data_IF_450353178453
#
_entry.id   IF_450353178453
#
_cell.length_a   1.000
_cell.length_b   1.000
_cell.length_c   1.000
_cell.angle_alpha   90.00
_cell.angle_beta   90.00
_cell.angle_gamma   90.00
#
_symmetry.space_group_name_H-M   'P 1'
#
loop_
_entity.id
_entity.type
_entity.pdbx_description
1 polymer ?
#
# COMPACT_ATOMS: atom_id res chain seq x y z
N UNK A 1 54.80 -22.14 -67.10
CA UNK A 1 55.46 -21.93 -65.73
C UNK A 1 54.51 -21.05 -65.19
N UNK A 2 54.03 -21.31 -64.00
CA UNK A 2 53.44 -20.70 -62.82
C UNK A 2 53.59 -19.57 -62.50
N UNK A 3 52.21 -19.20 -62.05
CA UNK A 3 51.72 -18.77 -61.16
C UNK A 3 51.74 -17.13 -60.58
N UNK A 4 51.28 -16.58 -60.12
CA UNK A 4 50.03 -16.49 -59.24
C UNK A 4 49.41 -15.52 -59.36
N UNK A 5 47.88 -15.33 -58.89
CA UNK A 5 46.86 -14.12 -58.35
C UNK A 5 47.14 -14.02 -56.95
N UNK A 6 47.39 -12.62 -56.98
CA UNK A 6 47.41 -12.30 -55.48
C UNK A 6 45.83 -11.61 -54.76
N UNK A 7 45.30 -12.73 -53.88
CA UNK A 7 43.92 -12.28 -53.35
C UNK A 7 44.61 -11.50 -52.05
N UNK A 8 43.02 -10.03 -52.46
CA UNK A 8 43.42 -8.96 -51.45
C UNK A 8 41.85 -9.68 -50.31
N UNK A 9 42.43 -9.95 -49.04
CA UNK A 9 41.54 -10.46 -48.15
C UNK A 9 40.85 -9.12 -47.93
N UNK A 10 39.49 -9.06 -47.99
CA UNK A 10 39.11 -8.19 -47.11
C UNK A 10 38.42 -8.41 -45.62
N UNK A 11 39.45 -7.72 -44.56
CA UNK A 11 38.74 -8.01 -43.20
C UNK A 11 37.72 -6.89 -42.70
N UNK A 12 36.34 -7.56 -42.65
CA UNK A 12 35.18 -7.47 -42.33
C UNK A 12 35.49 -7.23 -40.61
N UNK A 13 35.89 -5.76 -39.96
CA UNK A 13 35.77 -5.82 -38.74
C UNK A 13 34.49 -5.89 -38.37
N UNK A 14 33.87 -7.27 -37.76
CA UNK A 14 32.80 -7.12 -37.04
C UNK A 14 32.74 -6.63 -35.84
N UNK A 15 32.13 -5.39 -35.42
CA UNK A 15 32.22 -4.80 -34.06
C UNK A 15 31.04 -5.12 -33.61
N UNK A 16 31.30 -6.03 -32.38
CA UNK A 16 30.03 -6.59 -31.58
C UNK A 16 30.01 -5.50 -31.09
N UNK A 17 28.72 -5.25 -30.84
CA UNK A 17 27.87 -4.70 -29.73
C UNK A 17 28.25 -4.74 -28.66
N UNK A 18 28.69 -4.42 -27.59
CA UNK A 18 29.08 -4.44 -26.51
C UNK A 18 27.18 -5.06 -25.52
N UNK A 19 26.89 -5.80 -25.36
CA UNK A 19 25.91 -6.16 -24.64
C UNK A 19 25.88 -5.66 -23.70
N UNK A 20 24.58 -4.70 -23.53
CA UNK A 20 24.64 -4.12 -22.08
C UNK A 20 24.60 -4.77 -20.54
N UNK A 21 25.61 -4.61 -20.58
CA UNK A 21 26.07 -5.31 -19.46
C UNK A 21 25.55 -4.25 -17.87
N UNK A 22 24.11 -4.09 -17.99
CA UNK A 22 24.02 -3.88 -16.95
C UNK A 22 24.18 -4.39 -15.77
N UNK A 23 24.60 -3.96 -14.80
CA UNK A 23 24.78 -4.78 -13.35
C UNK A 23 23.49 -4.88 -12.73
N UNK A 24 23.05 -6.60 -12.80
CA UNK A 24 22.39 -6.86 -11.85
C UNK A 24 22.28 -7.24 -10.59
N UNK A 25 21.43 -6.32 -9.92
CA UNK A 25 22.09 -6.96 -8.10
C UNK A 25 20.55 -7.99 -7.69
N UNK A 26 20.99 -8.34 -7.39
CA UNK A 26 20.19 -9.98 -6.87
C UNK A 26 19.19 -9.41 -5.57
N UNK A 27 18.10 -9.32 -5.98
CA UNK A 27 17.35 -8.96 -4.53
C UNK A 27 17.48 -9.78 -3.20
N UNK A 28 15.99 -9.53 -2.33
CA UNK A 28 16.28 -10.80 -1.52
C UNK A 28 15.27 -11.75 -1.53
N UNK A 29 14.21 -11.52 -2.80
CA UNK A 29 13.59 -12.44 -3.66
C UNK A 29 14.22 -13.02 -4.53
N UNK A 30 15.40 -13.26 -4.81
CA UNK A 30 16.72 -13.90 -5.84
C UNK A 30 16.30 -13.15 -7.06
N UNK A 31 15.59 -12.12 -7.22
CA UNK A 31 15.22 -11.83 -8.68
C UNK A 31 16.42 -10.36 -8.76
N UNK A 32 16.99 -11.20 -10.14
CA UNK A 32 18.20 -9.81 -10.69
C UNK A 32 17.14 -8.64 -11.03
N UNK A 33 17.96 -7.95 -10.84
CA UNK A 33 17.06 -6.46 -11.00
C UNK A 33 18.51 -5.14 -11.49
N UNK A 34 17.75 -4.39 -12.40
CA UNK A 34 18.70 -3.52 -12.77
C UNK A 34 18.48 -2.31 -11.48
N UNK A 35 19.96 -1.66 -11.78
CA UNK A 35 20.06 -0.58 -10.58
C UNK A 35 18.41 0.26 -11.00
N UNK A 36 18.49 0.74 -11.86
CA UNK A 36 16.89 1.12 -11.64
C UNK A 36 15.87 0.64 -10.95
N UNK A 37 16.02 -0.58 -11.36
CA UNK A 37 14.91 -1.27 -10.86
C UNK A 37 14.71 -0.98 -9.26
N UNK A 38 16.16 -1.52 -8.56
CA UNK A 38 16.78 -0.76 -7.30
C UNK A 38 16.01 0.29 -6.39
N UNK A 39 16.76 1.35 -7.32
CA UNK A 39 16.21 2.50 -7.21
C UNK A 39 15.01 3.15 -7.12
N UNK A 40 14.23 2.75 -7.60
CA UNK A 40 12.88 2.55 -7.79
C UNK A 40 12.52 1.94 -6.67
N UNK A 41 12.52 1.21 -6.42
CA UNK A 41 12.45 0.23 -5.47
C UNK A 41 12.25 1.35 -3.86
N UNK A 42 13.59 1.70 -3.67
CA UNK A 42 14.26 2.35 -2.70
C UNK A 42 13.60 3.47 -2.50
N UNK A 43 13.25 4.28 -3.62
CA UNK A 43 12.19 5.50 -3.61
C UNK A 43 10.87 5.26 -3.52
N UNK A 44 10.21 4.39 -4.04
CA UNK A 44 8.61 4.18 -3.92
C UNK A 44 8.35 4.81 -2.83
N UNK A 45 8.62 5.08 -1.57
CA UNK A 45 8.29 6.12 -0.51
C UNK A 45 7.91 7.58 -0.48
N UNK A 46 9.03 7.69 -1.06
CA UNK A 46 9.64 9.29 -1.75
C UNK A 46 8.48 9.87 -2.94
N UNK A 47 8.26 8.70 -3.83
CA UNK A 47 7.50 8.60 -4.56
C UNK A 47 6.32 9.09 -4.39
N UNK A 48 5.68 8.16 -3.08
CA UNK A 48 4.21 7.92 -3.01
C UNK A 48 4.31 9.69 -2.35
N UNK A 49 5.19 9.82 -1.12
CA UNK A 49 5.13 11.31 -0.69
C UNK A 49 5.05 12.77 -1.77
N UNK A 50 5.08 12.28 -2.59
CA UNK A 50 5.37 13.38 -4.03
C UNK A 50 3.67 13.04 -4.12
N UNK A 51 3.31 12.25 -4.40
CA UNK A 51 1.54 12.00 -4.72
C UNK A 51 0.72 12.48 -3.71
N UNK A 52 1.53 12.59 -1.93
CA UNK A 52 0.42 12.93 -1.29
C UNK A 52 0.01 14.58 -1.05
N UNK A 53 1.20 15.22 -1.69
CA UNK A 53 1.71 16.55 -2.08
C UNK A 53 0.19 16.95 -2.93
N UNK A 54 0.37 16.23 -4.52
CA UNK A 54 -0.72 16.59 -5.51
C UNK A 54 -1.84 15.98 -4.87
N UNK A 55 -2.07 15.23 -3.83
CA UNK A 55 -3.51 14.67 -3.05
C UNK A 55 -3.86 15.07 -1.59
N UNK A 56 -3.40 16.26 -1.20
CA UNK A 56 -3.75 16.73 -0.08
C UNK A 56 -5.04 17.43 0.09
N UNK A 57 -5.37 18.03 1.24
CA UNK A 57 -6.52 18.35 1.43
C UNK A 57 -7.91 17.35 1.48
N UNK A 58 -7.63 16.05 1.84
CA UNK A 58 -8.30 14.95 1.41
C UNK A 58 -9.40 14.66 3.07
N UNK A 59 -9.00 15.41 3.57
CA UNK A 59 -10.07 15.45 4.60
C UNK A 59 -11.06 16.50 4.84
N UNK A 60 -10.66 17.48 4.23
CA UNK A 60 -11.53 18.58 4.01
C UNK A 60 -12.65 18.27 2.96
N UNK A 61 -12.41 17.34 2.11
CA UNK A 61 -13.37 17.08 1.19
C UNK A 61 -13.88 16.04 1.52
N UNK A 62 -14.31 15.51 2.25
CA UNK A 62 -14.84 14.30 3.16
C UNK A 62 -16.18 14.73 3.19
N UNK A 63 -17.12 13.91 2.48
CA UNK A 63 -18.84 14.11 2.59
C UNK A 63 -19.16 12.52 3.03
N UNK A 64 -20.11 12.89 3.63
CA UNK A 64 -21.02 11.39 3.83
C UNK A 64 -21.72 11.16 2.66
N UNK A 65 -21.66 10.00 2.44
CA UNK A 65 -21.66 9.02 1.21
C UNK A 65 -21.42 9.27 0.09
N UNK A 66 -19.74 9.83 0.30
CA UNK A 66 -18.91 9.70 -0.71
C UNK A 66 -17.33 9.94 -0.32
N UNK A 67 -17.64 9.09 0.52
CA UNK A 67 -16.40 9.14 0.94
C UNK A 67 -15.11 7.96 0.34
N UNK A 68 -15.98 6.65 -0.05
CA UNK A 68 -14.92 6.25 -1.50
C UNK A 68 -14.20 7.03 -2.10
N UNK A 69 -14.56 7.98 -2.73
CA UNK A 69 -14.52 9.23 -4.05
C UNK A 69 -13.00 10.06 -3.13
N UNK A 70 -12.52 10.03 -1.85
CA UNK A 70 -11.55 10.71 -1.55
C UNK A 70 -10.33 10.71 -2.23
N UNK A 71 -9.61 11.79 -2.27
CA UNK A 71 -8.56 12.02 -2.94
C UNK A 71 -7.38 10.75 -1.57
N UNK A 72 -7.77 10.44 -0.45
CA UNK A 72 -7.06 9.53 0.35
C UNK A 72 -6.34 8.21 -0.59
N UNK A 73 -7.67 8.33 -1.46
CA UNK A 73 -7.25 6.55 -2.62
C UNK A 73 -6.20 6.69 -3.57
N UNK A 74 -6.14 8.16 -3.92
CA UNK A 74 -4.69 8.26 -5.05
C UNK A 74 -3.57 7.52 -4.69
N UNK A 75 -3.06 7.51 -3.52
CA UNK A 75 -1.84 7.63 -3.17
C UNK A 75 -1.73 6.11 -2.00
N UNK A 76 -0.74 5.91 -1.79
CA UNK A 76 -0.36 4.83 -0.51
C UNK A 76 -0.46 6.00 0.11
N UNK A 77 -1.01 5.60 1.54
CA UNK A 77 -0.42 6.43 2.84
C UNK A 77 -0.07 6.13 4.19
N UNK A 78 0.73 7.35 4.57
CA UNK A 78 1.31 6.59 6.28
C UNK A 78 0.52 6.16 7.67
N UNK A 79 1.04 5.78 8.13
CA UNK A 79 0.14 5.13 9.27
C UNK A 79 -0.74 6.56 9.90
N UNK A 80 0.17 7.58 10.24
CA UNK A 80 -0.43 8.70 10.62
C UNK A 80 -2.02 9.50 9.56
N UNK A 81 -1.36 9.08 8.66
CA UNK A 81 -2.75 9.67 7.57
C UNK A 81 -3.62 8.42 7.53
N UNK A 82 -3.02 7.28 7.71
CA UNK A 82 -4.29 6.21 7.75
C UNK A 82 -5.33 6.58 9.12
N UNK A 83 -4.86 6.58 9.93
CA UNK A 83 -5.33 6.94 11.38
C UNK A 83 -6.20 8.42 11.11
N UNK A 84 -5.64 9.16 10.77
CA UNK A 84 -6.07 10.58 10.66
C UNK A 84 -7.76 10.26 9.56
N UNK A 85 -7.90 9.55 8.27
CA UNK A 85 -8.68 9.48 7.29
C UNK A 85 -9.71 8.69 8.49
N UNK A 86 -9.36 7.66 8.81
CA UNK A 86 -10.34 7.08 9.40
C UNK A 86 -11.11 7.24 10.51
N UNK A 87 -9.80 7.77 11.52
CA UNK A 87 -10.26 8.91 12.23
C UNK A 87 -11.41 9.77 12.22
N UNK A 88 -11.03 10.73 11.10
CA UNK A 88 -12.37 11.72 10.50
C UNK A 88 -13.10 10.90 10.11
N UNK A 89 -13.72 10.07 9.31
CA UNK A 89 -14.80 9.03 9.15
C UNK A 89 -16.08 8.99 10.42
N UNK A 90 -14.87 8.29 11.44
CA UNK A 90 -15.57 8.04 12.61
C UNK A 90 -16.19 9.45 13.39
N UNK A 91 -15.22 10.25 13.17
CA UNK A 91 -15.75 11.14 13.92
C UNK A 91 -16.96 12.11 12.93
N UNK A 92 -17.18 11.46 11.58
CA UNK A 92 -18.36 11.96 10.86
C UNK A 92 -19.64 11.22 11.24
N UNK A 93 -19.63 10.10 11.36
CA UNK A 93 -20.61 8.87 11.95
C UNK A 93 -20.41 7.84 13.42
N UNK A 94 -20.54 8.55 14.23
CA UNK A 94 -20.41 8.18 15.51
C UNK A 94 -20.95 7.38 16.14
N UNK A 95 -22.46 7.24 15.86
CA UNK A 95 -23.43 6.28 15.97
C UNK A 95 -23.23 4.68 14.99
N UNK A 96 -22.76 4.88 14.41
CA UNK A 96 -22.54 3.69 13.50
C UNK A 96 -20.71 2.80 13.18
N UNK A 97 -19.44 4.07 12.80
CA UNK A 97 -18.37 3.64 13.24
C UNK A 97 -17.84 3.94 14.30
N UNK A 98 -17.12 3.10 15.07
CA UNK A 98 -16.44 3.05 16.79
C UNK A 98 -15.35 2.36 16.36
N UNK A 99 -14.22 3.44 17.27
CA UNK A 99 -12.77 2.65 17.35
C UNK A 99 -12.55 1.63 18.66
N UNK A 100 -12.10 0.84 18.53
CA UNK A 100 -11.61 -0.14 19.58
C UNK A 100 -10.23 -0.73 19.53
N UNK A 101 -9.58 -0.50 20.86
CA UNK A 101 -8.38 -1.04 20.87
C UNK A 101 -8.62 -2.17 21.31
N UNK A 102 -7.54 -3.38 20.71
CA UNK A 102 -7.47 -4.42 20.49
C UNK A 102 -6.61 -5.34 20.46
N UNK A 103 -5.34 -4.63 20.71
CA UNK A 103 -3.86 -4.91 20.64
C UNK A 103 -2.65 -3.56 20.88
N UNK A 104 -1.85 -4.40 21.17
CA UNK A 104 -0.58 -3.28 21.15
C UNK A 104 0.58 -4.59 20.72
N UNK A 105 1.55 -2.95 19.75
CA UNK A 105 3.05 -3.72 18.94
C UNK A 105 3.88 -3.96 20.01
N UNK A 106 4.90 -4.61 19.38
CA UNK A 106 6.55 -4.56 19.70
C UNK A 106 7.05 -3.46 20.64
N UNK A 107 6.49 -2.10 19.56
CA UNK A 107 7.54 -0.98 20.03
C UNK A 107 6.15 0.07 20.70
N UNK A 108 5.33 -0.91 21.67
CA UNK A 108 4.14 -0.05 22.46
C UNK A 108 2.96 0.60 21.73
N UNK A 109 2.69 0.45 20.66
CA UNK A 109 1.75 1.03 19.52
C UNK A 109 0.59 0.44 19.66
N UNK A 110 -0.98 1.40 19.86
CA UNK A 110 -1.81 0.36 20.19
C UNK A 110 -2.57 0.16 18.79
N UNK A 111 -2.84 -1.18 18.47
CA UNK A 111 -3.60 -1.66 17.41
C UNK A 111 -5.30 -1.38 17.52
N UNK A 112 -5.83 -0.77 16.56
CA UNK A 112 -7.45 -0.40 16.45
C UNK A 112 -8.35 -1.33 15.42
N UNK A 113 -9.38 -1.46 15.95
CA UNK A 113 -10.42 -1.90 14.83
C UNK A 113 -11.20 -0.91 15.07
N UNK A 114 -11.42 -0.84 13.95
CA UNK A 114 -12.74 0.02 13.86
C UNK A 114 -14.32 -0.42 12.96
N UNK A 115 -15.61 -0.50 14.45
CA UNK A 115 -16.52 -1.48 13.92
C UNK A 115 -17.51 -0.21 13.49
N UNK A 116 -18.21 -1.33 12.14
CA UNK A 116 -19.03 -0.33 11.34
C UNK A 116 -20.31 -1.19 11.93
N UNK A 117 -21.31 -0.66 12.40
CA UNK A 117 -22.63 -1.52 12.92
C UNK A 117 -23.76 -0.94 11.80
N UNK A 118 -24.37 -1.73 11.41
CA UNK A 118 -25.59 -0.92 10.79
C UNK A 118 -27.11 -1.05 11.71
N UNK A 119 -27.89 -0.89 10.75
CA UNK A 119 -29.43 -0.62 11.42
C UNK A 119 -29.83 -1.59 12.33
N UNK A 120 -29.45 -2.58 12.42
CA UNK A 120 -29.80 -3.85 13.09
C UNK A 120 -28.84 -4.68 14.47
N UNK A 121 -29.56 -5.11 15.21
CA UNK A 121 -28.50 -5.78 16.62
C UNK A 121 -28.21 -6.79 16.01
N UNK A 122 -27.05 -7.19 16.14
CA UNK A 122 -26.84 -8.18 14.80
C UNK A 122 -25.61 -9.33 15.99
N UNK A 123 -25.74 -10.24 16.21
CA UNK A 123 -25.12 -11.24 16.71
C UNK A 123 -23.96 -12.06 15.98
N UNK A 124 -23.61 -11.81 14.57
CA UNK A 124 -22.52 -12.28 13.61
C UNK A 124 -21.48 -11.37 13.54
N UNK A 125 -20.37 -11.50 13.18
CA UNK A 125 -19.07 -10.33 12.89
C UNK A 125 -18.57 -10.77 11.63
N UNK A 126 -17.99 -9.79 10.63
CA UNK A 126 -16.93 -9.94 10.05
C UNK A 126 -15.88 -9.62 10.19
N UNK A 127 -14.46 -10.01 10.22
CA UNK A 127 -13.09 -9.34 10.29
C UNK A 127 -12.35 -9.03 9.14
N UNK A 128 -12.17 -7.97 8.91
CA UNK A 128 -11.23 -7.46 7.17
C UNK A 128 -10.03 -7.09 8.37
N UNK A 129 -8.74 -7.55 7.66
CA UNK A 129 -7.82 -6.39 8.29
C UNK A 129 -6.41 -6.57 7.31
N UNK A 130 -5.34 -5.82 7.39
CA UNK A 130 -4.90 -5.64 6.22
C UNK A 130 -3.50 -5.37 6.78
N UNK A 131 -2.26 -5.29 5.94
CA UNK A 131 -1.04 -4.72 6.37
C UNK A 131 -0.15 -5.60 7.48
N UNK A 132 -0.69 -7.06 7.64
CA UNK A 132 0.46 -7.83 8.53
C UNK A 132 1.84 -8.30 7.90
N UNK A 133 1.90 -8.06 6.55
CA UNK A 133 3.38 -7.77 6.17
C UNK A 133 3.14 -6.76 5.68
N UNK A 134 4.42 -5.66 5.97
CA UNK A 134 4.47 -4.14 5.98
C UNK A 134 4.41 -3.67 4.79
N UNK A 135 5.16 -4.37 3.73
CA UNK A 135 5.52 -4.06 2.39
C UNK A 135 4.46 -3.91 1.54
N UNK A 136 3.07 -4.61 1.52
CA UNK A 136 2.27 -4.99 1.37
C UNK A 136 0.93 -3.96 1.03
N UNK A 137 1.48 -2.77 0.76
CA UNK A 137 0.71 -1.64 1.17
C UNK A 137 -0.26 -1.08 0.27
N UNK A 138 -1.03 -2.06 -1.04
CA UNK A 138 -2.57 -2.41 -0.87
C UNK A 138 -3.15 -2.89 -0.37
N UNK A 139 -2.68 -3.78 0.57
CA UNK A 139 -3.67 -4.38 1.17
C UNK A 139 -4.44 -3.56 1.91
N UNK A 140 -3.96 -2.31 2.72
CA UNK A 140 -3.97 -1.00 3.61
C UNK A 140 -4.78 -0.32 3.13
N UNK A 141 -4.95 0.15 1.70
CA UNK A 141 -5.81 0.89 0.47
C UNK A 141 -7.09 0.17 0.57
N UNK A 142 -6.51 -0.80 -0.04
CA UNK A 142 -7.86 -1.75 0.12
C UNK A 142 -9.30 -2.08 0.75
N UNK A 143 -8.14 -2.46 2.10
CA UNK A 143 -9.28 -2.57 3.29
C UNK A 143 -9.88 -1.21 3.88
N UNK A 144 -9.15 -0.06 3.53
CA UNK A 144 -10.34 1.40 3.93
C UNK A 144 -10.90 1.32 2.69
N UNK A 145 -10.70 1.67 1.55
CA UNK A 145 -11.78 1.73 0.64
C UNK A 145 -12.73 0.46 0.76
N UNK A 146 -12.77 -0.72 1.27
CA UNK A 146 -13.99 -1.52 1.49
C UNK A 146 -14.62 -0.89 2.48
N UNK A 147 -14.51 -0.88 3.43
CA UNK A 147 -14.81 0.25 4.98
C UNK A 147 -15.13 1.70 4.20
N UNK A 148 -14.58 2.64 3.37
CA UNK A 148 -15.15 3.82 3.14
C UNK A 148 -16.42 3.38 1.96
N UNK A 149 -16.63 2.46 1.10
CA UNK A 149 -17.53 2.44 0.57
C UNK A 149 -18.34 1.26 0.95
N UNK A 150 -18.27 0.76 1.74
CA UNK A 150 -19.55 0.06 2.84
C UNK A 150 -19.90 0.77 3.99
N UNK A 151 -19.36 1.88 3.98
CA UNK A 151 -19.65 3.33 4.82
C UNK A 151 -20.93 4.13 3.75
N UNK A 152 -20.86 4.48 3.13
CA UNK A 152 -21.21 5.09 1.90
C UNK A 152 -22.41 4.43 1.65
N UNK A 153 -22.69 3.29 1.32
CA UNK A 153 -24.02 2.25 1.36
C UNK A 153 -24.84 2.46 2.40
N UNK A 154 -24.20 2.67 4.00
CA UNK A 154 -25.01 2.42 4.89
C UNK A 154 -25.62 4.00 5.07
N UNK A 155 -24.72 4.85 4.83
CA UNK A 155 -25.44 6.59 5.05
C UNK A 155 -26.43 6.77 3.95
N UNK A 156 -25.70 6.19 2.60
CA UNK A 156 -27.17 6.03 1.71
C UNK A 156 -28.84 5.42 1.87
N UNK A 157 -28.54 4.40 3.03
CA UNK A 157 -29.48 3.84 3.43
C UNK A 157 -29.71 2.55 2.22
N UNK A 158 -28.62 2.10 1.87
CA UNK A 158 -28.59 1.18 1.25
C UNK A 158 -28.02 -0.15 1.27
N UNK A 159 -28.47 -1.65 0.85
CA UNK A 159 -27.96 -2.70 1.60
C UNK A 159 -26.75 -2.95 1.48
N UNK A 160 -25.97 -3.60 2.66
CA UNK A 160 -24.83 -4.12 2.73
C UNK A 160 -24.24 -4.72 3.68
N UNK A 161 -23.12 -5.35 3.86
CA UNK A 161 -22.90 -6.22 4.56
C UNK A 161 -23.13 -6.14 6.14
N UNK A 162 -23.39 -4.30 6.31
CA UNK A 162 -23.26 -4.16 7.73
C UNK A 162 -25.23 -4.36 8.06
N UNK A 163 -26.19 -4.61 7.03
CA UNK A 163 -27.10 -5.12 7.60
C UNK A 163 -27.37 -6.61 7.93
N UNK A 164 -26.55 -7.45 7.70
CA UNK A 164 -26.20 -8.72 8.40
C UNK A 164 -25.18 -9.27 9.18
N UNK A 165 -23.69 -8.28 9.59
CA UNK A 165 -23.08 -8.90 10.62
C UNK A 165 -22.44 -7.09 10.78
N UNK A 166 -21.40 -7.16 12.35
CA UNK A 166 -20.78 -6.42 12.31
C UNK A 166 -19.33 -6.39 12.05
N UNK A 167 -19.14 -4.89 11.32
CA UNK A 167 -17.72 -5.31 10.60
C UNK A 167 -16.62 -4.88 11.30
N UNK A 168 -15.94 -5.70 11.28
CA UNK A 168 -14.57 -5.21 12.19
C UNK A 168 -13.46 -4.54 11.20
N UNK A 169 -12.66 -3.57 10.83
CA UNK A 169 -11.91 -3.01 10.16
C UNK A 169 -10.28 -2.85 10.68
N UNK A 170 -9.61 -3.42 10.85
CA UNK A 170 -8.53 -3.63 11.15
C UNK A 170 -6.92 -3.04 10.17
N UNK A 171 -6.85 -1.65 9.98
CA UNK A 171 -6.36 -1.05 8.71
C UNK A 171 -5.31 -1.48 9.12
N UNK A 172 -4.21 -1.76 9.68
CA UNK A 172 -2.41 -1.93 9.95
C UNK A 172 -2.53 -2.60 11.12
N UNK A 173 -2.05 -4.27 11.08
CA UNK A 173 -2.00 -5.13 12.14
C UNK A 173 -0.48 -5.11 12.41
N UNK A 174 0.40 -4.49 11.44
CA UNK A 174 1.95 -4.53 11.84
C UNK A 174 2.35 -3.20 11.88
N UNK A 175 1.61 -2.12 12.81
CA UNK A 175 2.23 -1.14 12.95
C UNK A 175 3.79 -0.62 12.47
N UNK A 176 4.45 -1.05 13.48
CA UNK A 176 5.76 -1.35 13.56
C UNK A 176 6.51 -1.38 12.16
N UNK A 177 6.13 -2.48 11.70
CA UNK A 177 7.14 -2.89 10.48
C UNK A 177 6.44 -2.00 8.88
N UNK A 178 5.15 -1.38 9.34
CA UNK A 178 4.52 -0.52 8.18
C UNK A 178 5.33 0.62 8.63
N UNK A 179 5.54 1.33 9.41
CA UNK A 179 6.45 2.30 9.40
C UNK A 179 7.58 2.17 8.98
N UNK A 180 8.31 0.90 9.24
CA UNK A 180 10.00 0.84 9.03
C UNK A 180 9.63 1.19 7.11
N UNK A 181 8.65 0.61 6.79
CA UNK A 181 8.61 0.77 5.02
C UNK A 181 8.60 1.58 4.67
N UNK A 182 7.84 2.95 5.61
CA UNK A 182 8.31 4.49 4.78
C UNK A 182 9.69 4.91 5.10
N UNK A 183 10.59 4.14 5.68
CA UNK A 183 11.87 4.65 5.55
C UNK A 183 12.54 4.16 4.40
N UNK A 184 13.26 5.24 3.89
CA UNK A 184 14.13 5.32 2.81
C UNK A 184 15.45 3.92 2.21
N UNK A 185 15.06 2.83 1.39
CA UNK A 185 15.65 1.83 0.79
C UNK A 185 15.11 0.50 1.97
N UNK A 186 14.01 0.85 2.84
CA UNK A 186 13.32 -0.15 3.63
C UNK A 186 12.21 -0.40 3.13
N UNK A 187 11.65 -0.22 1.63
CA UNK A 187 10.36 -0.51 1.30
C UNK A 187 9.50 -1.74 1.17
N UNK A 188 10.85 -2.91 0.86
CA UNK A 188 10.64 -4.53 1.32
C UNK A 188 10.90 -5.28 2.63
N UNK A 189 10.79 -4.10 3.59
CA UNK A 189 10.29 -4.66 5.37
C UNK A 189 8.95 -5.25 5.22
N UNK A 190 9.58 -6.61 5.84
CA UNK A 190 7.89 -7.59 5.70
C UNK A 190 7.54 -8.02 7.26
N UNK A 191 8.60 -8.11 8.11
CA UNK A 191 8.29 -8.61 9.61
C UNK A 191 7.81 -7.83 10.63
N UNK A 192 7.44 -7.61 11.42
CA UNK A 192 7.41 -6.92 12.77
C UNK A 192 8.91 -6.10 13.34
N UNK A 193 8.80 -5.64 13.79
CA UNK A 193 9.89 -4.65 14.63
C UNK A 193 10.99 -5.35 15.45
N UNK A 194 10.27 -6.80 15.73
CA UNK A 194 11.17 -7.76 16.58
C UNK A 194 12.11 -8.62 15.69
N UNK A 195 12.79 -8.10 15.08
CA UNK A 195 13.88 -8.64 13.60
C UNK A 195 15.24 -9.13 14.77
#
# INVERSE_FOLDING_TARGET
MKTIAILALALTAVTFAAADTTALAQGLDRKLRTDAQVQATNDDADVNRECHTANDGYIETLKAGNYSASKFFNCFRTSDQIFEFVDALMKQNPKILTKEEISTTVQNKTIYAYKLTGKYVLTRSLYFQSLLHAREWVSGSSNLFALASILDDVVQFKLSAADSFNLYFVPIVNIDGYDISWTKGKRLQRKNANE
#
